data_IF_895680586535
#
_entry.id   IF_895680586535
#
_cell.length_a   1.000
_cell.length_b   1.000
_cell.length_c   1.000
_cell.angle_alpha   90.00
_cell.angle_beta   90.00
_cell.angle_gamma   90.00
#
_symmetry.space_group_name_H-M   'P 1'
#
loop_
_entity.id
_entity.type
_entity.pdbx_description
1 polymer ?
#
# COMPACT_ATOMS: atom_id res chain seq x y z
N UNK A 1 -30.75 -24.79 -4.53
CA UNK A 1 -30.00 -24.55 -5.60
C UNK A 1 -28.04 -24.18 -5.51
N UNK A 2 -27.65 -25.61 -5.94
CA UNK A 2 -26.48 -25.51 -5.56
C UNK A 2 -25.49 -24.85 -6.99
N UNK A 3 -25.06 -23.43 -6.25
CA UNK A 3 -24.17 -22.75 -7.04
C UNK A 3 -22.64 -23.55 -6.74
N UNK A 4 -22.47 -24.11 -8.42
CA UNK A 4 -20.91 -24.50 -8.60
C UNK A 4 -20.04 -23.33 -8.52
N UNK A 5 -19.15 -22.70 -7.42
CA UNK A 5 -17.74 -22.32 -7.77
C UNK A 5 -17.05 -22.94 -8.68
N UNK A 6 -16.79 -22.11 -10.20
CA UNK A 6 -16.03 -22.47 -10.81
C UNK A 6 -14.57 -21.88 -10.56
N UNK A 7 -13.73 -22.33 -9.58
CA UNK A 7 -12.68 -22.24 -9.31
C UNK A 7 -11.24 -22.05 -10.54
N UNK A 8 -11.59 -21.54 -11.22
CA UNK A 8 -10.08 -21.25 -12.60
C UNK A 8 -8.94 -21.59 -12.00
N UNK A 9 -8.02 -22.44 -11.66
CA UNK A 9 -6.89 -22.36 -11.33
C UNK A 9 -6.17 -22.88 -12.52
N UNK A 10 -5.71 -21.76 -13.11
CA UNK A 10 -4.82 -21.68 -14.62
C UNK A 10 -3.83 -22.27 -14.08
N UNK A 11 -3.27 -23.36 -14.07
CA UNK A 11 -1.76 -23.65 -13.77
C UNK A 11 -0.95 -23.87 -15.20
N UNK A 12 -0.15 -22.98 -15.15
CA UNK A 12 0.63 -22.55 -16.47
C UNK A 12 1.18 -23.78 -15.89
N UNK A 13 2.50 -24.29 -17.25
CA UNK A 13 3.30 -25.38 -17.57
C UNK A 13 3.82 -25.41 -16.47
N UNK A 14 4.35 -26.11 -15.33
CA UNK A 14 5.99 -26.10 -14.93
C UNK A 14 7.02 -26.06 -15.65
N UNK A 15 8.13 -24.85 -15.28
CA UNK A 15 9.35 -24.79 -15.26
C UNK A 15 9.95 -25.28 -14.11
N UNK A 16 10.17 -26.41 -14.17
CA UNK A 16 11.30 -27.06 -12.65
C UNK A 16 12.17 -25.83 -12.50
N UNK A 17 12.18 -24.81 -11.55
CA UNK A 17 13.43 -24.13 -11.20
C UNK A 17 12.79 -23.77 -10.13
N UNK A 18 13.49 -23.70 -8.52
CA UNK A 18 13.00 -23.22 -7.25
C UNK A 18 11.45 -23.70 -6.54
N UNK A 19 11.34 -23.35 -5.40
CA UNK A 19 10.19 -24.33 -4.60
C UNK A 19 9.65 -22.52 -4.86
N UNK A 20 8.50 -22.53 -5.53
CA UNK A 20 7.68 -21.66 -5.67
C UNK A 20 6.26 -21.85 -4.39
N UNK A 21 5.82 -21.10 -3.21
CA UNK A 21 5.31 -21.53 -2.50
C UNK A 21 3.58 -20.71 -2.74
N UNK A 22 2.42 -20.82 -2.92
CA UNK A 22 1.36 -20.34 -2.93
C UNK A 22 0.28 -20.79 -2.00
N UNK A 23 -0.21 -20.36 -1.16
CA UNK A 23 -1.39 -20.58 -0.60
C UNK A 23 -2.65 -19.37 -1.06
N UNK A 24 -4.00 -20.28 -1.09
CA UNK A 24 -4.86 -19.32 -1.11
C UNK A 24 -6.02 -20.03 -0.27
N UNK A 25 -6.43 -18.99 0.72
CA UNK A 25 -7.84 -19.35 1.51
C UNK A 25 -8.70 -18.78 1.05
N UNK A 26 -9.72 -18.85 0.17
CA UNK A 26 -11.19 -18.23 0.11
C UNK A 26 -12.46 -18.55 0.69
N UNK A 27 -13.33 -17.67 1.55
CA UNK A 27 -14.48 -18.16 1.85
C UNK A 27 -15.68 -17.14 1.24
N UNK A 28 -16.42 -17.27 0.65
CA UNK A 28 -17.39 -16.16 0.07
C UNK A 28 -17.76 -16.39 -1.85
N UNK A 29 -18.70 -15.87 -1.28
CA UNK A 29 -19.55 -15.71 -3.39
C UNK A 29 -18.83 -14.27 -3.98
N UNK A 30 -18.55 -14.84 -5.61
CA UNK A 30 -18.04 -13.72 -6.47
C UNK A 30 -17.02 -13.38 -6.55
N UNK A 31 -15.80 -14.13 -5.56
CA UNK A 31 -14.27 -13.66 -5.38
C UNK A 31 -13.75 -13.86 -6.57
N UNK A 32 -12.73 -13.43 -7.50
CA UNK A 32 -12.45 -13.21 -8.51
C UNK A 32 -10.71 -13.26 -8.21
N UNK A 33 -10.19 -14.35 -7.91
CA UNK A 33 -8.29 -14.65 -8.27
C UNK A 33 -7.01 -15.14 -8.75
N UNK A 34 -6.56 -14.48 -9.19
CA UNK A 34 -5.58 -14.46 -10.28
C UNK A 34 -4.16 -14.44 -9.84
N UNK A 35 -3.70 -15.52 -9.95
CA UNK A 35 -2.12 -15.40 -9.21
C UNK A 35 -1.36 -15.63 -10.29
N UNK A 36 0.22 -15.19 -10.31
CA UNK A 36 0.80 -16.19 -11.65
C UNK A 36 2.54 -15.17 -10.83
N UNK A 37 2.83 -16.56 -10.74
CA UNK A 37 4.83 -16.80 -10.03
C UNK A 37 5.42 -17.52 -10.97
N UNK A 38 6.46 -16.59 -11.97
CA UNK A 38 7.81 -16.93 -12.06
C UNK A 38 9.05 -16.44 -11.82
N UNK A 39 10.02 -17.89 -11.94
CA UNK A 39 11.21 -17.56 -11.08
C UNK A 39 11.16 -18.63 -9.89
N UNK A 40 11.79 -18.31 -8.56
CA UNK A 40 12.27 -19.61 -8.32
C UNK A 40 12.23 -19.15 -6.41
N UNK A 41 12.16 -19.31 -5.47
CA UNK A 41 11.62 -19.34 -4.39
C UNK A 41 10.89 -18.21 -4.12
N UNK A 42 9.74 -17.65 -4.56
CA UNK A 42 8.64 -17.04 -4.47
C UNK A 42 7.29 -17.15 -3.40
N UNK A 43 7.17 -16.76 -2.69
CA UNK A 43 6.50 -16.85 -1.56
C UNK A 43 4.90 -15.98 -1.92
N UNK A 44 3.87 -17.01 -2.15
CA UNK A 44 2.32 -15.92 -2.03
C UNK A 44 1.89 -16.27 -1.30
N UNK A 45 0.59 -15.48 -0.42
CA UNK A 45 -0.42 -16.02 0.75
C UNK A 45 -1.62 -14.71 0.07
N UNK A 46 -2.46 -15.46 -0.31
CA UNK A 46 -3.89 -14.72 -0.11
C UNK A 46 -4.66 -15.64 0.83
N UNK A 47 -5.53 -14.62 1.55
CA UNK A 47 -6.13 -14.98 2.59
C UNK A 47 -8.26 -14.84 2.24
N UNK A 48 -8.29 -13.65 1.88
CA UNK A 48 -9.38 -12.94 2.17
C UNK A 48 -10.85 -13.50 3.09
N UNK A 49 -11.62 -13.86 3.42
CA UNK A 49 -12.19 -14.30 4.48
C UNK A 49 -12.37 -15.50 4.82
N UNK A 50 -11.46 -15.44 5.31
CA UNK A 50 -11.54 -17.04 6.31
C UNK A 50 -12.27 -17.89 7.27
N UNK A 51 -12.53 -18.97 7.08
CA UNK A 51 -13.00 -19.77 7.93
C UNK A 51 -12.53 -21.15 8.25
N UNK A 52 -10.80 -20.73 8.55
CA UNK A 52 -9.67 -22.04 9.04
C UNK A 52 -9.48 -21.62 9.92
N UNK A 53 -9.38 -22.69 10.98
CA UNK A 53 -8.07 -22.83 12.20
C UNK A 53 -6.56 -22.56 11.46
N UNK A 54 -6.29 -22.07 11.06
CA UNK A 54 -5.28 -22.31 10.27
C UNK A 54 -4.68 -20.99 11.46
N UNK A 55 -3.39 -20.77 12.07
CA UNK A 55 -2.77 -19.35 12.48
C UNK A 55 -1.69 -19.34 11.61
N UNK A 56 -2.04 -18.29 10.96
CA UNK A 56 -1.14 -17.36 10.53
C UNK A 56 -0.31 -16.73 12.33
N UNK A 57 1.15 -16.28 11.87
CA UNK A 57 1.67 -15.80 12.97
C UNK A 57 0.78 -14.69 14.14
N UNK A 58 0.18 -15.44 14.73
CA UNK A 58 -0.49 -14.03 15.59
C UNK A 58 -2.22 -13.96 16.10
N UNK A 59 -2.65 -14.66 14.69
CA UNK A 59 -4.01 -14.44 14.90
C UNK A 59 -4.75 -15.44 14.17
N UNK A 60 -6.10 -15.35 15.08
CA UNK A 60 -7.06 -16.72 14.84
C UNK A 60 -8.33 -15.74 14.67
N UNK A 61 -8.47 -16.36 12.97
CA UNK A 61 -9.87 -15.51 12.39
C UNK A 61 -10.67 -16.60 12.99
N UNK A 62 -12.43 -16.02 12.76
CA UNK A 62 -13.30 -16.73 12.96
C UNK A 62 -14.73 -16.44 12.15
N UNK A 63 -14.94 -17.19 10.76
CA UNK A 63 -15.91 -16.76 9.64
C UNK A 63 -16.24 -15.36 9.52
N UNK A 64 -15.91 -15.03 8.36
CA UNK A 64 -15.82 -14.27 7.64
C UNK A 64 -16.08 -14.52 6.08
N UNK A 65 -16.38 -13.41 4.92
CA UNK A 65 -17.04 -13.82 4.16
C UNK A 65 -16.28 -12.56 2.58
N UNK A 66 -15.41 -13.31 1.97
CA UNK A 66 -14.66 -12.02 1.19
C UNK A 66 -15.51 -11.63 0.26
N UNK A 67 -16.60 -11.18 -0.34
CA UNK A 67 -17.47 -10.82 -0.80
C UNK A 67 -16.77 -11.10 -2.31
N UNK A 68 -17.59 -9.99 -3.01
CA UNK A 68 -17.43 -9.34 -4.54
C UNK A 68 -15.68 -8.91 -4.58
N UNK A 69 -14.37 -9.52 -4.04
CA UNK A 69 -13.34 -8.85 -4.16
C UNK A 69 -12.54 -9.41 -5.31
N UNK A 70 -11.70 -8.58 -6.08
CA UNK A 70 -11.26 -9.16 -7.53
C UNK A 70 -9.70 -8.76 -6.84
N UNK A 71 -8.91 -9.93 -6.86
CA UNK A 71 -7.61 -10.45 -6.51
C UNK A 71 -6.66 -10.62 -7.45
N UNK A 72 -5.95 -9.26 -7.88
CA UNK A 72 -5.02 -9.78 -9.07
C UNK A 72 -3.50 -9.84 -8.63
N UNK A 73 -2.42 -10.86 -8.39
CA UNK A 73 -1.08 -10.94 -8.37
C UNK A 73 -0.51 -11.60 -9.16
N UNK A 74 0.83 -11.15 -9.55
CA UNK A 74 2.17 -10.89 -10.86
C UNK A 74 3.02 -10.81 -9.53
N UNK A 75 3.52 -11.77 -9.76
CA UNK A 75 5.16 -12.29 -9.70
C UNK A 75 6.38 -12.52 -9.82
N UNK A 76 7.05 -11.88 -10.63
CA UNK A 76 8.25 -12.44 -11.80
C UNK A 76 9.62 -11.77 -10.45
N UNK A 77 10.91 -12.82 -11.04
CA UNK A 77 11.56 -12.85 -10.21
C UNK A 77 11.83 -13.55 -9.51
N UNK A 78 13.09 -13.64 -8.70
CA UNK A 78 13.32 -14.83 -7.32
C UNK A 78 13.16 -14.38 -5.81
N UNK A 79 12.50 -15.43 -4.57
CA UNK A 79 12.21 -14.90 -3.51
C UNK A 79 11.50 -13.68 -2.64
N UNK A 80 10.41 -13.12 -3.80
CA UNK A 80 9.96 -12.17 -3.43
C UNK A 80 8.83 -12.69 -2.46
N UNK A 81 8.02 -12.31 -1.62
CA UNK A 81 7.30 -12.55 -0.81
C UNK A 81 5.87 -11.48 -0.79
N UNK A 82 4.43 -12.43 -1.10
CA UNK A 82 3.39 -11.09 -1.25
C UNK A 82 2.40 -11.96 -0.16
N UNK A 83 1.59 -10.96 0.44
CA UNK A 83 0.78 -11.07 1.48
C UNK A 83 -0.28 -10.08 1.51
N UNK A 84 -1.12 -11.33 0.81
CA UNK A 84 -2.78 -10.09 1.18
C UNK A 84 -3.66 -10.81 2.09
N UNK A 85 -4.15 -10.01 3.20
CA UNK A 85 -5.03 -10.09 4.17
C UNK A 85 -6.57 -9.66 3.79
N UNK A 86 -7.94 -10.30 4.15
CA UNK A 86 -8.62 -9.43 4.13
C UNK A 86 -10.12 -10.27 5.10
N UNK A 87 -9.99 -9.47 6.27
CA UNK A 87 -11.05 -10.88 6.61
C UNK A 87 -12.18 -10.39 7.44
N UNK A 88 -12.07 -9.20 7.73
CA UNK A 88 -13.82 -8.12 7.88
C UNK A 88 -14.84 -8.40 7.54
N UNK A 89 -15.74 -8.52 8.05
CA UNK A 89 -17.31 -9.01 7.36
C UNK A 89 -17.89 -7.55 5.96
N UNK A 90 -18.33 -8.32 5.09
CA UNK A 90 -18.99 -7.46 3.87
C UNK A 90 -17.78 -6.82 3.07
N UNK A 91 -16.74 -7.47 2.77
CA UNK A 91 -15.98 -6.80 1.74
C UNK A 91 -16.76 -7.15 0.75
N UNK A 92 -17.50 -6.33 -0.29
CA UNK A 92 -18.13 -6.15 -1.31
C UNK A 92 -17.02 -4.89 -1.91
N UNK A 93 -17.15 -5.59 -4.03
CA UNK A 93 -16.76 -4.96 -4.86
C UNK A 93 -15.08 -4.51 -4.04
N UNK A 94 -14.34 -4.86 -3.56
CA UNK A 94 -12.97 -4.37 -3.32
C UNK A 94 -12.34 -4.92 -4.46
N UNK A 95 -11.23 -4.31 -5.00
CA UNK A 95 -10.18 -4.27 -6.07
C UNK A 95 -8.81 -4.05 -5.80
N UNK A 96 -7.97 -5.34 -5.78
CA UNK A 96 -6.54 -5.57 -5.28
C UNK A 96 -5.77 -5.61 -6.37
N UNK A 97 -4.75 -4.99 -6.64
CA UNK A 97 -3.58 -5.34 -7.48
C UNK A 97 -2.06 -5.25 -7.12
N UNK A 98 -1.12 -6.45 -7.11
CA UNK A 98 -0.33 -6.30 -6.96
C UNK A 98 0.50 -7.16 -8.12
N UNK A 99 1.69 -6.23 -8.63
CA UNK A 99 2.52 -6.65 -9.37
C UNK A 99 4.51 -6.27 -8.75
N UNK A 100 5.02 -7.77 -8.72
CA UNK A 100 6.61 -7.39 -8.59
C UNK A 100 6.91 -7.92 -9.74
N UNK A 101 8.02 -7.48 -10.16
CA UNK A 101 9.47 -7.55 -11.17
C UNK A 101 10.70 -7.56 -10.42
N UNK A 102 11.70 -8.38 -10.01
CA UNK A 102 12.70 -8.07 -9.59
C UNK A 102 12.83 -9.50 -8.64
N UNK A 103 13.82 -9.22 -7.70
CA UNK A 103 14.43 -10.35 -6.89
C UNK A 103 14.48 -9.45 -5.40
N UNK A 104 13.92 -10.88 -4.45
CA UNK A 104 13.79 -10.43 -2.48
C UNK A 104 12.81 -9.08 -2.39
N UNK A 105 11.45 -8.87 -2.96
CA UNK A 105 10.97 -7.75 -2.83
C UNK A 105 9.61 -8.41 -1.96
N UNK A 106 9.44 -7.81 -0.83
CA UNK A 106 8.42 -7.65 -0.11
C UNK A 106 6.71 -7.04 -0.30
N UNK A 107 5.91 -7.54 -0.51
CA UNK A 107 4.52 -6.65 -0.13
C UNK A 107 3.39 -7.35 0.36
N UNK A 108 3.07 -6.62 1.49
CA UNK A 108 2.24 -6.87 2.50
C UNK A 108 1.09 -5.77 2.11
N UNK A 109 -0.62 -6.22 1.93
CA UNK A 109 -1.48 -5.56 1.73
C UNK A 109 -2.76 -6.35 2.73
N UNK A 110 -3.25 -5.46 3.22
CA UNK A 110 -4.40 -5.96 4.15
C UNK A 110 -5.69 -4.83 4.36
N UNK A 111 -6.46 -4.88 3.89
CA UNK A 111 -7.52 -3.96 3.66
C UNK A 111 -9.31 -4.74 3.91
N UNK A 112 -9.69 -3.79 5.26
CA UNK A 112 -11.05 -4.59 5.12
C UNK A 112 -11.78 -3.28 4.73
N UNK A 113 -12.76 -3.63 5.15
CA UNK A 113 -14.39 -2.66 4.46
C UNK A 113 -14.73 -3.24 3.17
N UNK A 114 -15.76 -1.43 2.64
CA UNK A 114 -16.13 -2.28 1.14
C UNK A 114 -15.55 -1.08 0.39
N UNK A 115 -15.54 -1.26 -0.77
CA UNK A 115 -15.88 -0.11 -2.04
C UNK A 115 -14.55 0.51 -2.52
N UNK A 116 -13.28 -0.58 -1.97
CA UNK A 116 -11.57 -0.34 -1.63
C UNK A 116 -10.96 -0.67 -3.27
N UNK A 117 -10.07 0.35 -3.57
CA UNK A 117 -8.87 -0.43 -4.65
C UNK A 117 -7.68 -0.04 -4.36
N UNK A 118 -6.75 -1.01 -4.04
CA UNK A 118 -5.28 -1.19 -3.91
C UNK A 118 -4.53 -1.70 -4.81
N UNK A 119 -3.25 -0.75 -5.27
CA UNK A 119 -2.71 -1.11 -6.15
C UNK A 119 -0.92 -1.13 -6.05
N UNK A 120 -0.42 -2.28 -5.61
CA UNK A 120 1.25 -2.23 -5.64
C UNK A 120 2.00 -2.69 -6.56
N UNK A 121 2.82 -1.97 -6.86
CA UNK A 121 3.32 -2.26 -8.34
C UNK A 121 5.14 -2.12 -7.81
N UNK A 122 6.01 -3.24 -7.78
CA UNK A 122 7.61 -3.09 -7.42
C UNK A 122 8.30 -3.33 -8.75
N UNK A 123 8.96 -2.39 -9.18
CA UNK A 123 10.32 -2.62 -10.30
C UNK A 123 11.53 -2.44 -9.74
N UNK A 124 12.35 -3.51 -9.81
CA UNK A 124 13.64 -3.87 -9.59
C UNK A 124 13.72 -4.77 -7.99
N UNK A 125 14.73 -4.48 -7.29
CA UNK A 125 15.11 -5.20 -5.85
C UNK A 125 14.80 -5.24 -5.05
N UNK A 126 14.55 -5.64 -3.48
CA UNK A 126 14.95 -5.33 -2.13
C UNK A 126 13.95 -4.39 -2.07
N UNK A 127 12.71 -4.15 -2.38
CA UNK A 127 11.76 -3.27 -1.95
C UNK A 127 10.81 -3.59 -1.55
N UNK A 128 10.26 -2.76 -0.26
CA UNK A 128 9.33 -3.23 0.66
C UNK A 128 8.19 -2.19 0.33
N UNK A 129 6.94 -2.79 0.40
CA UNK A 129 5.43 -2.03 0.56
C UNK A 129 4.64 -2.88 1.19
N UNK A 130 3.80 -1.43 2.26
CA UNK A 130 2.94 -2.23 3.06
C UNK A 130 2.08 -1.04 2.67
N UNK A 131 0.19 -2.02 3.06
CA UNK A 131 -0.75 -0.83 3.09
C UNK A 131 -1.38 -2.03 4.03
N UNK A 132 -2.33 -0.94 4.80
CA UNK A 132 -2.84 -1.71 5.79
C UNK A 132 -3.79 -0.28 6.02
N UNK A 133 -5.32 -0.66 5.44
CA UNK A 133 -6.29 -0.21 5.86
C UNK A 133 -7.81 -0.17 5.84
N UNK A 134 -8.67 0.30 6.54
CA UNK A 134 -9.52 0.01 6.83
C UNK A 134 -10.54 1.61 6.51
N UNK A 135 -11.68 1.35 6.56
CA UNK A 135 -12.93 1.90 6.03
C UNK A 135 -13.60 2.05 4.49
N UNK A 136 -14.07 2.63 4.05
CA UNK A 136 -14.76 2.27 2.78
C UNK A 136 -14.84 3.17 1.48
N UNK A 137 -14.27 2.91 0.48
CA UNK A 137 -14.38 4.31 -0.56
C UNK A 137 -13.01 4.10 -1.04
N UNK A 138 -11.98 3.29 -0.12
CA UNK A 138 -10.82 4.08 -0.31
C UNK A 138 -9.35 3.93 -1.57
N UNK A 139 -8.75 4.50 -2.34
CA UNK A 139 -8.09 3.97 -2.73
C UNK A 139 -6.37 4.49 -2.40
N UNK A 140 -5.64 3.25 -3.01
CA UNK A 140 -4.29 3.46 -2.40
C UNK A 140 -3.80 2.93 -3.48
N UNK A 141 -2.77 3.46 -3.48
CA UNK A 141 -1.64 3.09 -4.38
C UNK A 141 0.20 3.10 -4.12
N UNK A 142 0.98 2.28 -4.70
CA UNK A 142 2.25 2.33 -4.21
C UNK A 142 2.91 1.85 -5.15
N UNK A 143 3.87 2.31 -5.92
CA UNK A 143 4.52 2.22 -6.94
C UNK A 143 6.27 2.48 -6.36
N UNK A 144 7.30 1.37 -6.48
CA UNK A 144 8.68 1.56 -6.35
C UNK A 144 9.12 1.05 -7.65
N UNK A 145 10.06 1.94 -8.17
CA UNK A 145 11.06 1.73 -9.55
C UNK A 145 12.46 1.62 -8.38
N UNK A 146 13.32 0.71 -9.19
CA UNK A 146 15.04 0.96 -8.42
C UNK A 146 14.86 0.19 -7.65
N UNK A 147 15.62 -0.09 -6.84
CA UNK A 147 15.88 -0.98 -5.66
C UNK A 147 15.69 -0.36 -4.47
N UNK A 148 15.59 -1.14 -3.32
CA UNK A 148 15.72 -0.68 -1.77
C UNK A 148 15.04 0.63 -1.10
N UNK A 149 13.70 0.59 -1.18
CA UNK A 149 12.57 1.18 -1.32
C UNK A 149 12.11 0.88 -0.21
N UNK A 150 11.53 1.75 0.52
CA UNK A 150 10.38 1.58 1.89
C UNK A 150 9.23 2.54 1.25
N UNK A 151 8.19 1.96 1.51
CA UNK A 151 6.78 2.93 1.64
C UNK A 151 5.90 1.64 2.32
N UNK A 152 4.96 2.67 3.37
CA UNK A 152 4.05 2.13 4.15
C UNK A 152 2.64 2.97 3.71
N UNK A 153 1.60 3.12 3.97
CA UNK A 153 0.49 3.65 4.27
C UNK A 153 0.22 3.57 5.53
N UNK A 154 -0.73 2.85 6.27
CA UNK A 154 -1.88 2.44 7.26
C UNK A 154 -3.23 3.18 7.42
N UNK A 155 -4.18 4.08 7.25
CA UNK A 155 -4.97 4.40 6.49
C UNK A 155 -6.11 3.83 8.01
N UNK A 156 -7.08 4.23 8.18
CA UNK A 156 -8.34 3.84 8.86
C UNK A 156 -9.15 4.62 9.05
N UNK A 157 -9.75 5.60 7.53
CA UNK A 157 -10.99 6.40 7.19
C UNK A 157 -10.97 6.21 6.07
N UNK A 158 -12.13 6.53 6.33
CA UNK A 158 -13.22 6.51 4.53
C UNK A 158 -13.04 7.41 3.68
N UNK A 159 -12.99 7.09 2.57
CA UNK A 159 -13.07 8.14 1.08
C UNK A 159 -11.45 8.80 1.34
N UNK A 160 -10.69 8.30 1.59
CA UNK A 160 -9.47 8.62 0.88
C UNK A 160 -8.67 8.32 -0.12
N UNK A 161 -8.02 9.30 -1.08
CA UNK A 161 -7.01 9.15 -2.22
C UNK A 161 -5.60 8.58 -1.51
N UNK A 162 -4.81 7.86 -1.49
CA UNK A 162 -3.46 7.74 -0.60
C UNK A 162 -2.15 7.13 -1.79
N UNK A 163 -1.28 8.24 -2.25
CA UNK A 163 -0.56 7.70 -3.37
C UNK A 163 0.95 7.59 -2.81
N UNK A 164 1.93 6.47 -3.01
CA UNK A 164 3.26 6.64 -2.62
C UNK A 164 3.80 6.22 -3.76
N UNK A 165 4.63 7.22 -4.53
CA UNK A 165 5.95 6.77 -5.62
C UNK A 165 7.19 7.32 -5.27
N UNK A 166 7.98 6.06 -5.60
CA UNK A 166 9.39 5.96 -5.47
C UNK A 166 10.32 6.02 -6.56
N UNK A 167 11.08 6.51 -7.39
CA UNK A 167 12.01 6.13 -8.24
C UNK A 167 13.40 6.38 -7.92
N UNK A 168 14.31 6.19 -8.70
CA UNK A 168 15.90 6.21 -9.02
C UNK A 168 16.07 5.65 -7.75
N UNK A 169 17.97 6.04 -7.55
CA UNK A 169 18.49 5.20 -6.86
C UNK A 169 19.10 5.22 -5.63
N UNK A 170 18.74 6.12 -5.25
CA UNK A 170 18.50 6.36 -3.82
C UNK A 170 17.99 5.49 -2.91
N UNK A 171 18.26 5.49 -1.61
CA UNK A 171 16.84 4.62 -0.67
C UNK A 171 16.30 5.66 -0.41
N UNK A 172 14.79 5.24 -0.34
CA UNK A 172 13.39 6.01 -0.62
C UNK A 172 12.47 5.34 0.51
N UNK A 173 12.24 6.15 2.14
CA UNK A 173 11.42 5.57 3.06
C UNK A 173 10.22 6.92 2.83
N UNK A 174 9.38 5.93 2.76
CA UNK A 174 7.63 6.79 3.19
C UNK A 174 7.34 5.74 3.96
N UNK A 175 6.28 7.06 4.36
CA UNK A 175 5.75 6.46 6.45
C UNK A 175 4.13 6.84 6.03
N UNK A 176 3.46 7.15 5.73
CA UNK A 176 2.60 8.01 5.78
C UNK A 176 1.38 7.99 7.43
N UNK A 177 0.29 6.83 7.53
CA UNK A 177 -0.36 6.88 8.99
C UNK A 177 -1.46 7.64 8.47
N UNK A 178 -2.40 8.17 9.00
CA UNK A 178 -3.43 8.84 8.70
C UNK A 178 -4.19 8.59 9.90
N UNK A 179 -4.83 7.55 10.61
CA UNK A 179 -5.54 7.04 11.90
C UNK A 179 -6.80 7.75 11.58
N UNK A 180 -7.96 7.95 10.56
CA UNK A 180 -8.96 7.73 10.30
C UNK A 180 -10.15 9.25 10.24
N UNK A 181 -11.28 8.81 10.46
CA UNK A 181 -11.99 9.65 11.05
C UNK A 181 -12.76 10.72 10.27
N UNK A 182 -11.51 11.19 9.08
CA UNK A 182 -11.92 12.67 8.23
C UNK A 182 -12.15 12.24 6.60
N UNK A 183 -13.11 13.18 6.35
CA UNK A 183 -13.51 12.52 4.80
C UNK A 183 -12.50 13.59 4.26
N UNK A 184 -12.24 12.95 2.74
CA UNK A 184 -11.11 13.94 1.48
C UNK A 184 -9.68 13.88 2.10
N UNK A 185 -8.59 12.55 2.75
CA UNK A 185 -7.38 12.64 2.21
C UNK A 185 -7.16 12.49 1.46
N UNK A 186 -6.41 13.50 0.52
CA UNK A 186 -5.85 13.29 -0.52
C UNK A 186 -4.35 13.52 -0.30
N UNK A 187 -3.66 12.51 -0.71
CA UNK A 187 -1.67 12.70 0.13
C UNK A 187 -1.17 12.07 -1.44
N UNK A 188 -0.52 12.75 -2.17
CA UNK A 188 0.61 12.22 -3.33
C UNK A 188 1.81 12.39 -2.77
N UNK A 189 2.84 11.65 -2.75
CA UNK A 189 4.15 11.72 -1.98
C UNK A 189 4.83 11.32 -3.03
N UNK A 190 5.36 11.87 -3.96
CA UNK A 190 6.81 11.08 -4.64
C UNK A 190 8.18 11.79 -3.75
N UNK A 191 8.96 10.40 -4.35
CA UNK A 191 10.67 10.50 -3.81
C UNK A 191 11.34 9.92 -5.32
N UNK A 192 12.22 10.78 -5.56
CA UNK A 192 12.96 10.54 -7.04
C UNK A 192 14.24 10.61 -6.65
N UNK A 193 15.35 10.02 -7.62
CA UNK A 193 16.75 10.78 -7.90
C UNK A 193 17.51 9.50 -6.73
N UNK A 194 18.93 10.09 -6.85
CA UNK A 194 19.91 9.37 -6.88
C UNK A 194 20.24 9.83 -4.82
N UNK A 195 19.88 10.77 -4.46
CA UNK A 195 20.20 10.94 -2.94
C UNK A 195 18.94 10.22 -2.28
N UNK A 196 19.04 9.56 -0.89
CA UNK A 196 17.69 9.13 0.01
C UNK A 196 16.87 10.10 0.79
N UNK A 197 15.49 9.81 0.33
CA UNK A 197 14.62 10.31 0.71
C UNK A 197 13.95 9.53 1.51
N UNK A 198 13.62 11.03 2.64
CA UNK A 198 12.75 10.56 3.88
C UNK A 198 11.22 11.60 3.84
N UNK A 199 10.28 10.72 4.19
CA UNK A 199 8.79 11.63 4.66
C UNK A 199 8.42 10.32 5.80
N UNK A 200 7.62 11.26 7.22
CA UNK A 200 7.12 10.53 7.81
C UNK A 200 6.07 10.37 7.88
N UNK A 201 5.45 12.01 7.87
CA UNK A 201 3.46 12.54 7.49
C UNK A 201 2.68 12.29 8.86
N UNK A 202 1.71 12.01 8.99
CA UNK A 202 0.91 11.56 9.91
C UNK A 202 -0.42 12.16 9.56
N UNK A 203 -1.13 12.72 9.86
CA UNK A 203 -2.26 13.86 10.11
C UNK A 203 -2.68 13.20 11.47
N UNK A 204 -3.49 12.11 12.11
CA UNK A 204 -4.34 11.93 13.05
C UNK A 204 -5.34 12.35 13.40
N UNK A 205 -6.66 11.91 12.04
CA UNK A 205 -7.75 12.60 12.21
C UNK A 205 -7.99 14.62 11.72
N UNK A 206 -8.88 14.50 10.66
CA UNK A 206 -9.04 15.61 9.94
C UNK A 206 -9.79 15.27 8.76
N UNK A 207 -10.53 16.46 9.18
CA UNK A 207 -11.45 16.67 7.25
C UNK A 207 -10.64 17.12 6.64
N UNK A 208 -10.89 16.60 4.89
CA UNK A 208 -10.29 17.48 4.22
C UNK A 208 -8.96 18.26 3.88
N UNK A 209 -7.51 17.09 4.36
CA UNK A 209 -6.22 17.13 4.41
C UNK A 209 -5.70 16.74 2.98
N UNK A 210 -5.61 17.65 2.37
CA UNK A 210 -4.47 17.68 1.31
C UNK A 210 -2.92 18.03 1.16
N UNK A 211 -2.22 16.94 0.58
CA UNK A 211 -0.59 16.86 0.56
C UNK A 211 0.07 16.40 -0.68
N UNK A 212 0.51 17.46 -1.19
CA UNK A 212 1.90 16.86 -1.97
C UNK A 212 3.14 17.46 -1.53
N UNK A 213 3.15 16.20 -1.21
CA UNK A 213 5.25 16.16 -1.00
C UNK A 213 5.96 15.76 -2.28
N UNK A 214 7.07 16.06 -3.08
CA UNK A 214 7.65 16.40 -3.64
C UNK A 214 8.96 16.53 -3.38
N UNK A 215 10.30 15.38 -3.13
CA UNK A 215 11.56 15.47 -3.05
C UNK A 215 12.15 14.53 -3.92
N UNK A 216 13.23 15.25 -4.86
CA UNK A 216 13.33 14.98 -5.79
C UNK A 216 15.47 15.67 -5.66
N UNK A 217 16.03 14.63 -6.88
CA UNK A 217 17.37 15.07 -7.21
C UNK A 217 18.65 14.24 -6.36
N UNK A 218 19.93 14.76 -6.35
CA UNK A 218 20.80 14.25 -5.71
C UNK A 218 20.87 14.44 -4.21
N UNK A 219 20.40 15.35 -3.96
CA UNK A 219 20.57 15.80 -2.38
C UNK A 219 19.50 14.79 -1.24
N UNK A 220 20.32 14.42 -0.24
CA UNK A 220 19.06 13.64 0.78
C UNK A 220 18.57 14.48 1.63
N UNK A 221 17.00 14.64 1.26
CA UNK A 221 16.00 15.01 2.05
C UNK A 221 14.93 14.45 2.54
N UNK A 222 14.87 15.07 3.78
CA UNK A 222 13.85 14.68 5.03
C UNK A 222 12.91 15.31 5.41
N UNK A 223 11.43 15.12 5.92
CA UNK A 223 10.20 15.94 5.87
C UNK A 223 9.65 14.93 7.20
N UNK A 224 9.27 15.54 7.79
CA UNK A 224 8.53 14.64 9.42
C UNK A 224 7.06 15.81 9.30
N UNK A 225 6.48 15.69 8.69
CA UNK A 225 4.83 16.30 8.70
C UNK A 225 3.76 16.17 9.48
N UNK A 226 3.17 16.59 10.38
CA UNK A 226 2.00 16.03 11.13
C UNK A 226 0.75 17.51 11.50
N UNK A 227 -0.18 17.10 10.89
CA UNK A 227 -1.48 17.46 11.18
C UNK A 227 -2.08 17.08 12.03
N UNK A 228 -2.75 17.65 13.14
CA UNK A 228 -3.68 16.49 14.56
C UNK A 228 -5.13 17.13 14.18
N UNK A 229 -5.17 17.87 13.40
CA UNK A 229 -6.44 18.30 13.13
C UNK A 229 -6.94 18.92 11.59
N UNK A 230 -7.96 19.26 11.24
CA UNK A 230 -9.04 19.28 10.09
C UNK A 230 -8.51 20.68 8.90
N UNK A 231 -8.98 20.70 7.76
CA UNK A 231 -8.51 21.45 6.90
C UNK A 231 -7.29 22.55 6.59
N UNK A 232 -6.16 21.36 6.37
CA UNK A 232 -4.73 21.71 5.54
C UNK A 232 -4.44 21.26 3.93
N UNK A 233 -4.34 22.11 3.45
CA UNK A 233 -3.63 22.04 2.17
C UNK A 233 -2.16 22.38 2.20
N UNK A 234 -1.23 21.80 1.96
CA UNK A 234 0.15 21.24 2.14
C UNK A 234 0.66 20.91 1.20
N UNK A 235 1.57 21.86 0.40
CA UNK A 235 2.58 21.55 -0.38
C UNK A 235 3.83 21.77 0.24
N UNK A 236 4.91 20.44 -0.71
CA UNK A 236 6.66 20.55 0.08
C UNK A 236 7.10 20.36 -0.98
N UNK A 237 7.98 20.92 -1.39
CA UNK A 237 9.00 20.73 -2.68
C UNK A 237 10.65 20.51 -2.01
N UNK A 238 11.20 19.37 -2.21
CA UNK A 238 12.73 19.49 -1.93
C UNK A 238 13.20 19.16 -3.02
N UNK A 239 14.56 19.77 -3.63
CA UNK A 239 14.42 19.61 -4.35
C UNK A 239 16.41 20.11 -4.91
N UNK A 240 16.87 19.37 -6.04
CA UNK A 240 18.73 19.53 -6.06
C UNK A 240 19.49 18.98 -5.66
N UNK A 241 20.51 19.05 -5.32
CA UNK A 241 21.34 18.54 -4.65
C UNK A 241 22.18 18.50 -3.67
N UNK A 242 21.56 19.46 -2.53
CA UNK A 242 22.15 19.89 -1.48
C UNK A 242 21.25 19.02 -0.26
N UNK A 243 21.44 18.88 0.81
CA UNK A 243 20.68 17.93 1.70
C UNK A 243 19.57 19.03 2.00
N UNK A 244 18.45 18.72 2.00
CA UNK A 244 17.30 19.45 2.89
C UNK A 244 16.59 18.94 4.24
N UNK A 245 16.27 19.14 5.21
CA UNK A 245 15.42 19.15 6.00
C UNK A 245 14.09 19.83 6.34
N UNK A 246 13.52 19.32 6.79
CA UNK A 246 11.58 19.80 7.05
C UNK A 246 10.78 19.38 8.32
N UNK A 247 10.88 19.97 9.16
CA UNK A 247 9.68 19.33 10.15
C UNK A 247 8.71 20.25 10.51
N UNK A 248 7.38 20.21 10.75
CA UNK A 248 6.32 20.87 11.13
C UNK A 248 5.52 19.84 11.56
N UNK A 249 5.07 20.43 12.52
CA UNK A 249 3.42 20.62 13.37
C UNK A 249 2.24 20.98 13.39
N UNK A 250 1.44 20.86 12.81
CA UNK A 250 0.14 22.20 12.33
C UNK A 250 -0.43 21.50 13.13
N UNK A 251 -1.41 22.44 14.45
CA UNK A 251 -1.90 21.76 15.25
C UNK A 251 -3.26 22.75 15.03
N UNK A 252 -4.36 22.53 14.44
CA UNK A 252 -5.16 23.51 14.96
C UNK A 252 -6.97 22.95 15.61
N UNK A 253 -7.14 23.74 16.49
CA UNK A 253 -8.29 22.98 17.22
C UNK A 253 -9.80 23.62 17.13
N UNK A 254 -9.44 24.28 15.63
CA UNK A 254 -11.17 24.66 15.20
C UNK A 254 -10.87 25.22 13.88
N UNK A 255 -11.63 25.11 12.67
CA UNK A 255 -12.32 25.38 11.06
C UNK A 255 -10.68 25.83 11.04
N UNK A 256 -9.62 25.63 10.91
CA UNK A 256 -8.26 26.14 10.20
C UNK A 256 -8.00 25.88 8.46
N UNK A 257 -8.66 26.65 7.75
CA UNK A 257 -8.12 26.22 6.31
C UNK A 257 -7.15 27.07 6.04
N UNK A 258 -6.09 26.65 5.97
CA UNK A 258 -4.72 27.03 5.16
C UNK A 258 -3.67 26.48 4.27
N UNK A 259 -3.46 27.04 3.24
CA UNK A 259 -2.80 26.69 1.93
C UNK A 259 -1.37 26.60 2.22
N UNK A 260 -0.39 26.32 2.67
CA UNK A 260 0.74 25.99 3.27
C UNK A 260 2.30 25.58 1.70
N UNK A 261 2.89 26.63 1.80
CA UNK A 261 3.66 25.93 0.23
C UNK A 261 5.06 26.05 0.60
N UNK A 262 5.98 25.22 0.83
CA UNK A 262 7.11 24.95 1.21
C UNK A 262 8.29 24.58 0.13
N UNK A 263 9.08 25.43 -0.35
CA UNK A 263 10.43 25.39 -1.67
C UNK A 263 11.49 25.07 -0.87
N UNK A 264 12.11 23.91 -1.60
CA UNK A 264 13.74 24.18 -0.53
C UNK A 264 14.42 23.38 -1.99
N UNK A 265 15.61 24.20 -2.68
CA UNK A 265 15.95 24.08 -3.29
C UNK A 265 17.58 24.00 -3.41
#
# INVERSE_FOLDING_TARGET
MVRVIMLSLLISPLSFAGDNYLSIITKGTGTNITTKQVGNGNSSYVLCGANSSGSFPGTTYTSHTCGSATLNTTVIGNSNTTRLYTVWSNNSDNNYTISVDGDDNFVWLDQDEDDNTSTITQTGDDNQAEQLGSGDDNTFVITQTGNNKYARILDFGDNGNKSITQSGTGLHNAYLYNNGGGHYNDVTLIQSGCGNKDADIFFYNGDNNELDLTQSGAGAHAANIKFYTSNYDVNVTQSGANNQSYSATFNCTSNCTKTITITQE
#
